data_IF_645179672599
#
_entry.id   IF_645179672599
#
_cell.length_a   1.000
_cell.length_b   1.000
_cell.length_c   1.000
_cell.angle_alpha   90.00
_cell.angle_beta   90.00
_cell.angle_gamma   90.00
#
_symmetry.space_group_name_H-M   'P 1'
#
loop_
_entity.id
_entity.type
_entity.pdbx_description
1 polymer ?
#
# COMPACT_ATOMS: atom_id res chain seq x y z
N UNK A 1 -6.08 -0.35 16.88
CA UNK A 1 -6.85 -0.16 16.01
C UNK A 1 -5.27 -0.66 14.59
N UNK A 2 -5.91 -1.19 13.68
CA UNK A 2 -4.99 -1.65 12.33
C UNK A 2 -4.01 -0.73 12.09
N UNK A 3 -4.65 0.61 11.86
CA UNK A 3 -4.02 1.91 11.32
C UNK A 3 -3.40 2.56 12.10
N UNK A 4 -3.08 2.19 13.59
CA UNK A 4 -2.47 3.09 14.53
C UNK A 4 -1.19 2.12 14.11
N UNK A 5 -1.18 0.71 14.03
CA UNK A 5 -0.45 -0.69 13.67
C UNK A 5 0.58 -0.15 12.92
N UNK A 6 0.03 0.11 11.45
CA UNK A 6 0.18 0.57 10.07
C UNK A 6 1.14 1.85 10.26
N UNK A 7 0.40 2.74 10.93
CA UNK A 7 1.52 4.09 10.51
C UNK A 7 2.58 3.89 11.97
N UNK A 8 2.48 3.31 12.61
CA UNK A 8 3.80 2.99 13.59
C UNK A 8 4.76 2.44 12.88
N UNK A 9 4.49 0.51 12.41
CA UNK A 9 5.82 0.39 11.07
C UNK A 9 6.21 1.13 10.44
N UNK A 10 5.22 1.40 9.30
CA UNK A 10 5.70 2.36 8.44
C UNK A 10 6.93 3.57 8.57
N UNK A 11 6.33 4.48 10.15
CA UNK A 11 6.98 5.13 10.15
C UNK A 11 8.74 4.61 10.92
N UNK A 12 8.72 3.29 11.27
CA UNK A 12 9.85 2.97 11.32
C UNK A 12 10.71 2.32 10.12
N UNK A 13 10.20 1.96 9.21
CA UNK A 13 10.50 1.72 8.08
C UNK A 13 11.20 2.92 7.36
N UNK A 14 10.42 4.22 7.04
CA UNK A 14 10.87 5.34 6.83
C UNK A 14 12.22 6.03 7.57
N UNK A 15 12.41 5.80 9.00
CA UNK A 15 12.84 6.41 9.90
C UNK A 15 14.62 5.42 9.26
N UNK A 16 14.26 4.06 8.78
CA UNK A 16 15.49 3.36 9.09
C UNK A 16 15.79 3.19 7.16
N UNK A 17 15.41 4.27 6.81
CA UNK A 17 15.43 4.41 5.28
C UNK A 17 16.29 5.80 5.05
N UNK A 18 17.90 6.16 5.08
CA UNK A 18 19.16 7.20 5.20
C UNK A 18 19.00 7.46 3.59
N UNK A 19 18.87 6.83 2.35
CA UNK A 19 19.16 7.10 0.85
C UNK A 19 18.52 6.74 0.01
N UNK A 20 16.96 6.36 0.46
CA UNK A 20 16.10 6.42 -0.77
C UNK A 20 14.77 7.01 -0.80
N UNK A 21 15.18 6.95 -1.95
CA UNK A 21 13.83 8.11 -2.22
C UNK A 21 12.57 7.49 -2.53
N UNK A 22 12.15 6.12 -2.44
CA UNK A 22 11.36 5.36 -2.61
C UNK A 22 11.75 3.98 -1.79
N UNK A 23 10.34 3.94 -1.21
CA UNK A 23 10.50 2.26 -0.17
C UNK A 23 9.55 1.56 -0.75
N UNK A 24 9.76 -0.29 -1.33
CA UNK A 24 8.88 -0.88 -1.88
C UNK A 24 8.48 -1.58 -0.71
N UNK A 25 7.34 -1.84 -0.27
CA UNK A 25 6.36 -2.26 1.25
C UNK A 25 5.64 -3.97 0.87
N UNK A 26 6.44 -5.11 0.85
CA UNK A 26 5.29 -6.14 0.42
C UNK A 26 4.36 -6.59 1.84
N UNK A 27 3.12 -6.18 1.49
CA UNK A 27 2.14 -6.76 2.66
C UNK A 27 0.79 -7.38 1.87
N UNK A 28 -0.14 -7.88 2.89
CA UNK A 28 -1.13 -7.97 2.86
C UNK A 28 -2.39 -6.65 2.06
N UNK A 29 -3.18 -7.03 1.22
CA UNK A 29 -3.92 -6.03 0.20
C UNK A 29 -4.96 -5.50 1.56
N UNK A 30 -4.95 -6.27 2.94
CA UNK A 30 -6.06 -5.31 4.14
C UNK A 30 -5.15 -4.25 4.80
N UNK A 31 -3.61 -4.51 4.79
CA UNK A 31 -2.85 -3.12 5.08
C UNK A 31 -3.35 -1.77 3.79
N UNK A 32 -3.04 -2.40 2.55
CA UNK A 32 -3.32 -1.36 1.72
C UNK A 32 -4.65 -0.30 1.63
N UNK A 33 -5.56 -1.44 1.78
CA UNK A 33 -7.51 -0.92 2.16
C UNK A 33 -7.49 -0.16 2.94
N UNK A 34 -6.81 -0.12 4.17
CA UNK A 34 -6.88 0.15 5.29
C UNK A 34 -6.39 2.09 5.23
N UNK A 35 -5.14 1.78 4.59
CA UNK A 35 -4.72 3.05 4.09
C UNK A 35 -5.39 3.95 3.10
N UNK A 36 -5.73 3.07 2.68
CA UNK A 36 -7.03 4.09 1.30
C UNK A 36 -8.06 4.37 1.95
N UNK A 37 -8.69 3.70 2.78
CA UNK A 37 -9.82 4.13 3.68
C UNK A 37 -9.49 5.40 4.61
N UNK A 38 -8.53 5.41 5.21
CA UNK A 38 -8.08 6.50 5.62
C UNK A 38 -7.94 7.50 4.91
N UNK A 39 -7.78 7.23 4.00
CA UNK A 39 -7.90 8.86 2.86
C UNK A 39 -9.32 8.88 1.90
N UNK A 40 -10.04 8.32 2.20
CA UNK A 40 -11.36 8.51 1.88
C UNK A 40 -11.53 7.75 0.35
N UNK A 41 -11.03 6.62 0.36
CA UNK A 41 -11.11 6.40 -1.13
C UNK A 41 -11.79 4.93 -0.96
N UNK A 42 -13.03 4.58 -2.02
CA UNK A 42 -13.40 3.66 -2.14
C UNK A 42 -13.06 2.30 -1.98
N UNK A 43 -13.19 0.96 -1.47
CA UNK A 43 -13.17 -0.10 -1.52
C UNK A 43 -12.93 -1.01 -3.12
N UNK A 44 -11.78 -1.07 -3.29
CA UNK A 44 -12.03 -2.22 -4.51
C UNK A 44 -10.54 -2.72 -4.48
N UNK A 45 -10.71 -4.41 -5.00
CA UNK A 45 -9.97 -5.04 -4.66
C UNK A 45 -8.66 -5.00 -5.54
N UNK A 46 -7.37 -5.51 -4.86
CA UNK A 46 -6.02 -5.17 -5.44
C UNK A 46 -5.84 -7.15 -5.82
N UNK A 47 -5.37 -7.44 -6.95
CA UNK A 47 -5.27 -8.45 -7.74
C UNK A 47 -3.50 -8.33 -7.16
N UNK A 48 -2.98 -10.04 -6.61
CA UNK A 48 -1.84 -10.58 -6.46
C UNK A 48 -0.81 -9.95 -7.41
N UNK A 49 0.27 -9.22 -6.56
CA UNK A 49 1.23 -8.28 -7.42
C UNK A 49 0.71 -7.21 -7.37
N UNK A 50 -0.56 -6.88 -7.02
CA UNK A 50 -0.84 -5.14 -7.88
C UNK A 50 -0.59 -4.52 -6.43
N UNK A 51 -0.10 -3.37 -6.87
CA UNK A 51 0.35 -2.30 -5.74
C UNK A 51 -0.37 -0.96 -5.31
N UNK A 52 -0.29 -0.07 -5.01
CA UNK A 52 -0.02 1.15 -4.37
C UNK A 52 0.23 1.69 -3.73
N UNK A 53 0.92 3.16 -5.05
CA UNK A 53 1.80 4.50 -4.51
C UNK A 53 1.21 5.23 -3.40
N UNK A 54 1.82 5.49 -2.25
CA UNK A 54 1.71 6.35 -1.12
C UNK A 54 2.72 7.71 -1.03
N UNK A 55 2.32 8.67 -1.13
CA UNK A 55 3.77 9.55 -0.79
C UNK A 55 3.52 9.82 0.53
N UNK A 56 4.95 10.17 1.63
CA UNK A 56 4.78 10.76 2.67
C UNK A 56 5.18 11.80 2.93
N UNK A 57 4.75 13.12 2.64
CA UNK A 57 5.51 14.27 3.00
C UNK A 57 4.72 14.91 4.53
N UNK A 58 5.63 15.88 5.12
CA UNK A 58 5.57 16.11 6.93
C UNK A 58 4.68 14.84 7.75
N UNK A 59 4.92 13.68 7.44
CA UNK A 59 4.23 12.35 8.12
C UNK A 59 2.74 12.28 7.93
N UNK A 60 2.50 12.96 6.19
CA UNK A 60 1.01 12.72 5.78
C UNK A 60 1.32 12.13 4.43
N UNK A 61 0.07 11.06 4.72
CA UNK A 61 0.20 10.28 3.50
C UNK A 61 -0.64 10.57 2.61
N UNK A 62 -0.61 10.52 1.35
CA UNK A 62 -1.11 11.35 -0.15
C UNK A 62 -1.44 9.76 -1.18
N UNK A 63 -2.58 10.04 -2.02
CA UNK A 63 -2.73 8.87 -2.56
C UNK A 63 -2.14 8.94 -3.84
N UNK A 64 -1.72 7.97 -4.38
CA UNK A 64 -0.86 8.21 -5.57
C UNK A 64 -1.31 6.71 -6.31
N UNK A 65 -0.87 6.35 -7.59
CA UNK A 65 -1.49 5.51 -8.47
C UNK A 65 -1.43 4.10 -7.64
N UNK A 66 -2.91 3.72 -8.48
CA UNK A 66 -2.46 1.81 -8.29
C UNK A 66 -1.70 1.29 -9.42
N UNK A 67 -0.86 0.85 -9.01
CA UNK A 67 0.11 -0.30 -9.87
C UNK A 67 -0.58 -1.89 -10.35
N UNK A 68 -0.29 -2.54 -11.52
CA UNK A 68 -0.24 -3.61 -12.14
C UNK A 68 1.29 -4.33 -12.13
N UNK A 69 1.71 -5.25 -11.73
CA UNK A 69 2.99 -5.81 -12.26
C UNK A 69 2.91 -7.05 -13.40
N UNK A 70 1.31 -7.34 -13.03
CA UNK A 70 1.28 -8.70 -14.07
C UNK A 70 0.54 -8.33 -15.26
N UNK A 71 0.19 -8.32 -16.70
CA UNK A 71 -0.39 -8.67 -17.48
C UNK A 71 -1.86 -8.88 -16.80
N UNK A 72 -2.97 -8.33 -17.76
CA UNK A 72 -4.26 -8.22 -17.32
C UNK A 72 -4.82 -9.63 -16.98
N UNK A 73 -4.36 -10.40 -17.76
CA UNK A 73 -5.39 -12.07 -18.15
C UNK A 73 -3.95 -13.09 -16.78
N UNK A 74 -2.51 -12.78 -16.90
CA UNK A 74 -2.30 -13.12 -15.54
C UNK A 74 -2.16 -12.79 -14.01
N UNK A 75 -3.10 -11.79 -13.78
CA UNK A 75 -3.97 -11.36 -12.97
C UNK A 75 -4.81 -12.16 -12.17
N UNK A 76 -4.24 -12.14 -10.58
CA UNK A 76 -5.64 -13.51 -9.42
C UNK A 76 -5.23 -12.89 -8.85
N UNK A 77 -6.56 -12.72 -8.23
CA UNK A 77 -7.29 -12.22 -6.67
C UNK A 77 -7.07 -13.10 -5.57
N UNK A 78 -7.10 -12.98 -4.50
CA UNK A 78 -7.49 -14.04 -3.26
C UNK A 78 -8.73 -14.37 -3.35
N UNK A 79 -8.75 -15.90 -3.12
CA UNK A 79 -9.98 -16.62 -2.87
C UNK A 79 -10.54 -17.27 -4.47
N UNK A 80 -9.75 -17.04 -5.74
CA UNK A 80 -9.98 -17.38 -6.67
C UNK A 80 -9.62 -18.85 -6.80
N UNK A 81 -8.97 -19.79 -6.17
CA UNK A 81 -9.25 -21.09 -6.20
C UNK A 81 -10.13 -21.93 -5.85
#
# INVERSE_FOLDING_TARGET
MLITRLRVGLGRIVASSTEADSIVVVTHGGCIYALESLLGEEYRRISNLGGRWFDLIDNKFYLGERIQLLDPDEETFPDQI
#
